data_IF_827069331621
#
_entry.id   IF_827069331621
#
_cell.length_a   1.000
_cell.length_b   1.000
_cell.length_c   1.000
_cell.angle_alpha   90.00
_cell.angle_beta   90.00
_cell.angle_gamma   90.00
#
_symmetry.space_group_name_H-M   'P 1'
#
loop_
_entity.id
_entity.type
_entity.pdbx_description
1 polymer ?
#
# COMPACT_ATOMS: atom_id res chain seq x y z
N UNK A 1 -1.91 -19.60 -13.97
CA UNK A 1 -0.51 -19.06 -13.34
C UNK A 1 -0.90 -18.90 -11.77
N UNK A 2 -0.20 -18.74 -10.57
CA UNK A 2 -0.38 -17.49 -9.29
C UNK A 2 -0.28 -16.06 -10.03
N UNK A 3 -1.50 -15.46 -9.67
CA UNK A 3 -1.68 -14.22 -9.71
C UNK A 3 0.10 -13.73 -9.44
N UNK A 4 0.92 -12.59 -10.07
CA UNK A 4 1.67 -11.80 -9.24
C UNK A 4 1.17 -10.43 -8.98
N UNK A 5 1.29 -10.82 -7.23
CA UNK A 5 1.29 -9.27 -6.75
C UNK A 5 2.60 -7.95 -6.81
N UNK A 6 2.57 -6.98 -6.99
CA UNK A 6 3.69 -6.07 -6.58
C UNK A 6 3.27 -4.43 -6.24
N UNK A 7 3.77 -3.78 -5.86
CA UNK A 7 3.53 -2.30 -5.45
C UNK A 7 4.95 -1.79 -6.38
N UNK A 8 4.25 -0.37 -7.20
CA UNK A 8 4.67 0.38 -7.95
C UNK A 8 4.37 1.80 -7.76
N UNK A 9 5.50 2.53 -7.53
CA UNK A 9 5.10 4.20 -6.85
C UNK A 9 3.79 4.04 -6.07
N UNK A 10 3.49 3.60 -5.33
CA UNK A 10 2.23 3.76 -4.68
C UNK A 10 0.91 3.28 -4.80
N UNK A 11 0.90 1.96 -5.91
CA UNK A 11 -0.04 1.61 -7.00
C UNK A 11 0.15 0.29 -6.30
N UNK A 12 -0.91 -0.25 -5.66
CA UNK A 12 -0.76 -2.18 -5.90
C UNK A 12 -1.32 -2.62 -7.18
N UNK A 13 -0.63 -3.80 -8.32
CA UNK A 13 -1.03 -4.12 -9.51
C UNK A 13 -0.82 -5.47 -9.32
N UNK A 14 -1.80 -6.41 -9.61
CA UNK A 14 -2.15 -7.33 -10.00
C UNK A 14 -2.32 -8.28 -11.34
N UNK A 15 -1.19 -9.03 -11.77
CA UNK A 15 -1.34 -9.70 -12.50
C UNK A 15 -1.84 -10.66 -12.64
N UNK A 16 -3.01 -11.26 -13.56
CA UNK A 16 -3.67 -12.48 -13.44
C UNK A 16 -3.42 -13.24 -14.87
N UNK A 17 -3.80 -14.58 -14.61
CA UNK A 17 -3.91 -15.31 -15.80
C UNK A 17 -5.47 -15.00 -16.07
N UNK A 18 -5.06 -14.75 -17.85
CA UNK A 18 -6.20 -14.65 -18.35
C UNK A 18 -6.66 -15.38 -19.78
N UNK A 19 -5.57 -16.30 -19.66
CA UNK A 19 -5.45 -17.20 -20.66
C UNK A 19 -7.07 -18.17 -20.50
N UNK A 20 -7.83 -18.12 -21.70
CA UNK A 20 -8.93 -18.62 -21.49
C UNK A 20 -8.84 -20.47 -22.15
N UNK A 21 -9.28 -21.33 -21.69
CA UNK A 21 -9.13 -22.86 -21.30
C UNK A 21 -8.53 -23.21 -22.97
N UNK A 22 -8.94 -22.96 -24.10
CA UNK A 22 -8.24 -23.06 -25.27
C UNK A 22 -7.43 -22.72 -26.45
N UNK A 23 -6.78 -21.68 -25.47
CA UNK A 23 -5.33 -20.93 -26.09
C UNK A 23 -4.12 -21.53 -26.20
N UNK A 24 -3.94 -22.38 -26.86
CA UNK A 24 -2.44 -23.16 -27.04
C UNK A 24 -1.20 -22.40 -26.93
N UNK A 25 -1.19 -21.18 -27.71
CA UNK A 25 -0.21 -20.19 -28.74
C UNK A 25 -0.18 -18.96 -27.48
N UNK A 26 -1.15 -18.34 -26.99
CA UNK A 26 -0.86 -16.90 -26.63
C UNK A 26 -1.18 -17.13 -24.88
N UNK A 27 0.00 -16.47 -24.09
CA UNK A 27 -0.34 -15.94 -22.73
C UNK A 27 -1.22 -14.78 -22.44
N UNK A 28 -2.02 -14.49 -22.25
CA UNK A 28 -3.25 -13.40 -21.94
C UNK A 28 -2.80 -13.06 -20.69
N UNK A 29 -2.81 -11.92 -20.24
CA UNK A 29 -2.67 -11.38 -18.87
C UNK A 29 -3.47 -10.16 -19.07
N UNK A 30 -4.44 -10.29 -17.84
CA UNK A 30 -5.13 -9.22 -16.89
C UNK A 30 -4.24 -8.31 -16.05
N UNK A 31 -4.75 -7.21 -15.79
CA UNK A 31 -4.20 -6.46 -15.13
C UNK A 31 -4.60 -5.98 -14.54
N UNK A 32 -4.80 -5.45 -12.90
CA UNK A 32 -5.50 -4.74 -12.13
C UNK A 32 -4.88 -3.81 -11.59
N UNK A 33 -4.60 -2.39 -11.62
CA UNK A 33 -4.05 -1.41 -10.79
C UNK A 33 -4.90 -0.67 -10.54
N UNK A 34 -4.68 -0.74 -8.74
CA UNK A 34 -5.55 -0.16 -7.72
C UNK A 34 -4.96 0.37 -6.29
N UNK A 35 -5.27 1.20 -5.61
CA UNK A 35 -4.87 1.60 -4.77
C UNK A 35 -4.86 0.60 -2.95
N UNK A 36 -3.75 0.12 -2.88
CA UNK A 36 -4.11 -0.02 -1.55
C UNK A 36 -4.38 0.24 -0.54
N UNK A 37 -5.44 0.98 -0.03
CA UNK A 37 -6.10 1.53 0.80
C UNK A 37 -5.23 1.15 2.08
N UNK A 38 -5.71 0.13 2.87
CA UNK A 38 -5.17 -0.08 3.53
C UNK A 38 -3.19 0.38 4.02
N UNK A 39 -2.44 0.74 3.19
CA UNK A 39 -1.37 0.98 3.12
C UNK A 39 -1.18 2.28 3.33
N UNK A 40 -1.93 2.96 2.39
CA UNK A 40 -2.03 4.44 2.74
C UNK A 40 -2.44 4.97 4.40
N UNK A 41 -3.53 4.55 4.67
CA UNK A 41 -4.06 4.89 6.32
C UNK A 41 -2.91 3.99 7.19
N UNK A 42 -2.47 3.10 7.11
CA UNK A 42 -1.34 2.59 7.96
C UNK A 42 -0.22 3.37 7.77
N UNK A 43 0.25 4.15 7.05
CA UNK A 43 1.63 4.89 6.50
C UNK A 43 1.23 6.53 7.50
N UNK A 44 -0.06 6.67 7.21
CA UNK A 44 -0.98 7.84 8.36
C UNK A 44 -0.97 7.56 9.63
N UNK A 45 -1.44 6.84 9.52
CA UNK A 45 -1.37 6.29 11.01
C UNK A 45 0.03 6.52 11.91
N UNK A 46 0.44 5.54 11.20
CA UNK A 46 2.05 5.87 11.60
C UNK A 46 2.74 6.87 11.92
N UNK A 47 2.58 8.05 10.78
CA UNK A 47 3.46 9.56 10.98
C UNK A 47 2.33 9.94 12.10
N UNK A 48 1.03 9.99 12.56
CA UNK A 48 0.30 10.80 13.40
C UNK A 48 0.82 9.95 14.75
N UNK A 49 0.95 8.80 15.12
CA UNK A 49 1.55 8.39 16.13
C UNK A 49 2.97 8.86 16.43
N UNK A 50 4.00 8.92 15.84
CA UNK A 50 4.89 9.73 15.87
C UNK A 50 5.41 10.94 15.90
N UNK A 51 4.25 11.76 15.48
CA UNK A 51 4.38 12.98 16.16
C UNK A 51 3.31 13.16 17.49
N UNK A 52 2.53 12.24 17.72
CA UNK A 52 2.40 12.65 18.87
C UNK A 52 2.68 12.09 19.96
N UNK A 53 4.45 11.14 20.05
CA UNK A 53 5.38 10.95 20.73
C UNK A 53 6.09 12.08 20.76
N UNK A 54 6.32 12.33 19.78
CA UNK A 54 6.91 13.50 20.17
C UNK A 54 6.77 14.91 20.72
N UNK A 55 5.11 15.28 20.14
CA UNK A 55 4.34 16.46 21.43
C UNK A 55 4.14 15.82 22.47
N UNK A 56 4.44 14.61 22.97
CA UNK A 56 4.04 14.05 25.10
C UNK A 56 5.28 13.64 24.79
N UNK A 57 6.82 13.43 24.39
CA UNK A 57 8.18 13.63 25.38
C UNK A 57 8.33 15.06 25.77
N UNK A 58 8.05 16.12 25.32
CA UNK A 58 7.77 17.20 25.74
C UNK A 58 7.34 17.46 27.01
N UNK A 59 6.49 16.83 27.68
CA UNK A 59 5.69 16.65 29.06
C UNK A 59 5.84 15.32 30.01
N UNK A 60 6.75 14.99 29.30
CA UNK A 60 7.04 13.89 30.62
C UNK A 60 8.91 14.30 31.50
N UNK A 61 9.34 15.11 31.80
CA UNK A 61 10.34 14.82 32.72
C UNK A 61 9.58 15.33 34.40
N UNK A 62 8.25 14.34 34.50
CA UNK A 62 8.16 14.67 36.02
C UNK A 62 8.90 13.57 36.97
N UNK A 63 10.16 14.37 37.15
CA UNK A 63 10.40 13.63 38.34
C UNK A 63 9.86 12.75 39.52
N UNK A 64 10.04 11.98 39.62
CA UNK A 64 9.59 10.85 40.51
C UNK A 64 9.98 11.77 41.90
N UNK A 65 8.99 12.62 42.56
CA UNK A 65 8.70 12.70 44.03
C UNK A 65 9.07 11.47 44.83
N UNK A 66 10.48 11.21 44.86
CA UNK A 66 10.86 10.27 45.72
C UNK A 66 9.74 10.68 47.44
N UNK A 67 8.35 9.85 47.89
CA UNK A 67 7.93 10.16 49.11
C UNK A 67 8.17 8.78 49.87
N UNK A 68 9.08 8.35 51.08
CA UNK A 68 9.06 7.18 51.43
C UNK A 68 7.39 6.32 51.62
N UNK A 69 7.54 4.85 51.83
CA UNK A 69 6.33 3.94 52.34
C UNK A 69 5.31 3.56 52.17
N UNK A 70 5.13 2.24 52.43
CA UNK A 70 4.17 1.33 52.81
C UNK A 70 3.79 0.56 51.51
N UNK A 71 3.63 -0.45 51.11
CA UNK A 71 2.81 -1.58 51.04
C UNK A 71 1.70 -0.98 50.26
N UNK A 72 1.14 -1.64 49.16
CA UNK A 72 0.04 -2.01 48.53
C UNK A 72 -0.05 -2.38 46.77
N UNK A 73 -0.30 -3.52 46.87
CA UNK A 73 -1.20 -4.27 45.54
C UNK A 73 -0.86 -3.14 44.16
N UNK A 74 0.30 -3.43 43.61
CA UNK A 74 0.54 -3.06 42.03
C UNK A 74 -1.08 -3.56 41.13
N UNK A 75 -2.03 -2.53 41.08
CA UNK A 75 -3.35 -2.96 40.84
C UNK A 75 -2.17 -2.64 39.38
N UNK A 76 -2.70 -3.42 38.37
CA UNK A 76 -2.61 -3.29 36.78
C UNK A 76 -2.94 -1.96 36.31
N UNK A 77 -3.28 -0.62 36.65
CA UNK A 77 -3.93 0.05 36.04
C UNK A 77 -2.96 0.52 34.71
N UNK A 78 -2.51 -0.48 34.66
CA UNK A 78 -2.24 -0.51 32.98
C UNK A 78 -3.27 -1.56 32.25
N UNK A 79 -4.31 -1.08 32.36
CA UNK A 79 -5.52 -1.36 31.40
C UNK A 79 -5.02 0.00 30.19
N UNK A 80 -4.24 -0.42 29.22
CA UNK A 80 -3.96 0.20 28.00
C UNK A 80 -5.33 0.41 27.47
N UNK A 81 -5.97 1.21 28.09
CA UNK A 81 -7.22 2.23 27.08
C UNK A 81 -6.54 2.61 25.98
N UNK A 82 -6.41 1.48 24.96
CA UNK A 82 -6.22 2.25 23.59
C UNK A 82 -7.24 3.60 23.69
N UNK A 83 -6.44 4.59 23.51
CA UNK A 83 -7.13 5.85 23.42
C UNK A 83 -8.26 5.82 22.60
N UNK A 84 -9.97 5.87 22.96
CA UNK A 84 -10.69 6.26 21.54
C UNK A 84 -10.35 6.69 20.45
N UNK A 85 -9.30 8.08 20.80
CA UNK A 85 -8.25 8.80 19.32
C UNK A 85 -7.39 8.04 18.77
N UNK A 86 -7.19 6.58 19.09
CA UNK A 86 -6.41 5.59 18.35
C UNK A 86 -7.06 5.25 17.22
N UNK A 87 -8.48 4.63 17.47
CA UNK A 87 -9.85 4.43 16.66
C UNK A 87 -9.56 5.36 15.84
N UNK A 88 -10.49 6.22 16.31
CA UNK A 88 -10.66 7.59 15.62
C UNK A 88 -10.04 8.21 14.10
N UNK A 89 -8.70 8.37 14.57
CA UNK A 89 -7.62 8.72 13.84
C UNK A 89 -7.49 7.46 12.87
N UNK A 90 -7.58 6.41 12.87
CA UNK A 90 -7.50 5.32 12.82
C UNK A 90 -8.68 5.41 11.51
N UNK A 91 -9.70 5.26 11.64
CA UNK A 91 -10.74 5.36 10.40
C UNK A 91 -10.96 6.95 10.06
N UNK A 92 -10.39 8.06 10.33
CA UNK A 92 -10.35 9.00 9.53
C UNK A 92 -9.16 8.64 8.38
N UNK A 93 -8.10 8.30 8.49
CA UNK A 93 -7.23 8.37 7.63
C UNK A 93 -8.06 7.04 6.30
N UNK A 94 -8.26 6.08 7.11
CA UNK A 94 -8.85 4.82 6.06
C UNK A 94 -10.24 5.91 5.58
N UNK A 95 -10.61 6.72 5.77
CA UNK A 95 -11.92 7.06 5.12
C UNK A 95 -11.40 8.45 3.91
N UNK A 96 -10.26 8.56 4.39
CA UNK A 96 -9.36 9.79 3.19
C UNK A 96 -8.61 9.05 2.18
N UNK A 97 -7.91 7.81 2.29
CA UNK A 97 -7.51 6.36 1.69
C UNK A 97 -8.67 6.32 0.46
N UNK A 98 -9.69 5.95 1.59
CA UNK A 98 -11.02 5.32 0.29
C UNK A 98 -11.37 6.28 -0.53
N UNK A 99 -11.26 7.44 -0.07
CA UNK A 99 -11.88 8.61 -1.43
C UNK A 99 -11.07 8.73 -1.92
N UNK A 100 -9.43 9.07 -1.68
CA UNK A 100 -8.41 9.05 -2.65
C UNK A 100 -8.97 7.76 -3.69
N UNK A 101 -8.86 6.51 -3.09
CA UNK A 101 -8.54 5.46 -3.85
C UNK A 101 -10.19 5.34 -4.89
N UNK A 102 -11.22 6.03 -4.80
CA UNK A 102 -12.63 6.01 -5.57
C UNK A 102 -11.94 6.62 -6.61
N UNK A 103 -12.61 5.51 -7.94
CA UNK A 103 -12.57 6.07 -9.52
C UNK A 103 -10.99 5.71 -9.84
N UNK A 104 -9.93 5.36 -9.04
CA UNK A 104 -8.80 4.87 -9.16
C UNK A 104 -7.84 3.43 -9.56
N UNK A 105 -9.61 2.73 -10.20
CA UNK A 105 -9.06 1.41 -10.86
C UNK A 105 -8.79 1.47 -12.56
N UNK A 106 -7.78 1.03 -12.59
CA UNK A 106 -7.41 0.54 -13.90
C UNK A 106 -7.29 -1.12 -14.12
N UNK A 107 -7.93 -0.70 -15.24
CA UNK A 107 -8.24 -2.84 -15.51
C UNK A 107 -7.81 -2.96 -16.90
N UNK A 108 -7.16 -3.92 -17.29
CA UNK A 108 -6.79 -3.91 -19.03
C UNK A 108 -6.21 -5.40 -19.20
N UNK A 109 -6.42 -6.05 -20.42
CA UNK A 109 -5.70 -7.57 -20.62
C UNK A 109 -4.94 -7.30 -21.74
N UNK A 110 -3.53 -7.67 -22.21
CA UNK A 110 -2.59 -7.83 -23.10
C UNK A 110 -2.08 -8.94 -23.05
N UNK A 111 -1.74 -9.23 -24.63
CA UNK A 111 -1.03 -10.87 -24.67
C UNK A 111 0.69 -10.57 -24.60
N UNK A 112 1.00 -11.50 -23.77
CA UNK A 112 2.33 -10.74 -23.65
C UNK A 112 3.79 -11.71 -24.48
N UNK A 113 3.67 -12.33 -25.15
CA UNK A 113 4.05 -13.20 -26.37
C UNK A 113 3.91 -11.89 -27.24
N UNK A 114 5.60 -11.49 -27.34
CA UNK A 114 5.76 -10.43 -28.92
C UNK A 114 5.95 -11.92 -29.83
N UNK A 115 5.56 -11.19 -30.73
CA UNK A 115 5.15 -12.05 -32.13
C UNK A 115 6.35 -12.35 -32.33
N UNK A 116 6.59 -13.41 -33.02
CA UNK A 116 7.60 -14.09 -34.06
C UNK A 116 8.52 -13.68 -33.88
N UNK A 117 9.22 -12.35 -34.06
CA UNK A 117 10.47 -11.82 -33.88
C UNK A 117 11.00 -11.55 -32.71
N UNK A 118 10.30 -11.47 -31.30
CA UNK A 118 10.88 -11.57 -30.30
C UNK A 118 11.18 -12.46 -30.11
N UNK A 119 10.79 -14.13 -30.25
CA UNK A 119 11.34 -15.45 -30.59
C UNK A 119 12.16 -15.64 -30.84
N UNK A 120 12.57 -14.90 -32.09
CA UNK A 120 13.75 -14.82 -33.09
C UNK A 120 14.85 -14.15 -32.30
N UNK A 121 14.63 -12.70 -31.44
CA UNK A 121 15.75 -12.07 -31.21
C UNK A 121 16.67 -12.38 -29.39
N UNK A 122 16.08 -13.73 -29.44
CA UNK A 122 16.79 -14.24 -28.20
C UNK A 122 16.83 -13.98 -26.80
N UNK A 123 15.41 -13.11 -26.63
CA UNK A 123 15.13 -12.30 -25.50
C UNK A 123 14.76 -13.55 -24.53
N UNK A 124 15.69 -14.14 -24.08
CA UNK A 124 15.17 -14.75 -22.37
C UNK A 124 14.31 -14.19 -21.33
N UNK A 125 13.97 -13.09 -21.93
CA UNK A 125 13.30 -12.67 -20.59
C UNK A 125 11.75 -13.53 -20.48
N UNK A 126 11.85 -13.94 -19.24
CA UNK A 126 10.49 -15.00 -19.34
C UNK A 126 9.47 -13.68 -19.27
N UNK A 127 8.02 -14.35 -19.92
CA UNK A 127 6.92 -13.60 -20.57
C UNK A 127 6.51 -12.77 -19.12
N UNK A 128 6.67 -13.17 -17.72
CA UNK A 128 6.33 -12.94 -16.35
C UNK A 128 6.77 -11.30 -16.61
N UNK A 129 8.19 -11.35 -16.76
CA UNK A 129 8.62 -10.34 -16.67
C UNK A 129 8.77 -8.99 -17.78
N UNK A 130 8.31 -9.41 -19.16
CA UNK A 130 7.64 -8.69 -20.07
C UNK A 130 6.20 -8.26 -19.59
N UNK A 131 6.37 -9.09 -19.17
CA UNK A 131 4.45 -8.02 -18.75
C UNK A 131 4.34 -7.38 -17.34
N UNK A 132 5.25 -7.92 -16.57
CA UNK A 132 5.96 -6.85 -15.44
C UNK A 132 6.44 -5.22 -15.81
N UNK A 133 7.52 -4.93 -16.99
CA UNK A 133 7.85 -4.17 -17.72
C UNK A 133 6.90 -3.56 -18.31
N UNK A 134 5.72 -4.03 -18.89
CA UNK A 134 4.97 -3.19 -19.86
C UNK A 134 4.02 -2.55 -18.96
N UNK A 135 3.72 -2.98 -17.61
CA UNK A 135 2.88 -2.30 -16.68
C UNK A 135 3.49 -1.26 -16.07
N UNK A 136 4.75 -1.41 -15.83
CA UNK A 136 5.70 -0.35 -15.01
C UNK A 136 5.71 0.91 -15.72
N UNK A 137 5.67 0.24 -17.49
CA UNK A 137 5.86 1.80 -18.34
C UNK A 137 4.20 2.51 -18.62
N UNK A 138 3.32 1.66 -18.53
CA UNK A 138 2.03 1.99 -18.61
C UNK A 138 1.69 2.57 -17.28
N UNK A 139 2.26 2.50 -16.22
CA UNK A 139 2.02 3.47 -14.55
C UNK A 139 3.03 4.73 -14.78
N UNK A 140 4.33 4.80 -15.70
CA UNK A 140 5.05 5.75 -15.60
C UNK A 140 4.44 6.49 -16.81
N UNK A 141 3.91 6.10 -18.02
CA UNK A 141 3.47 7.15 -18.46
C UNK A 141 1.76 7.75 -18.89
N UNK A 142 1.23 6.92 -17.68
CA UNK A 142 -0.26 7.80 -17.72
C UNK A 142 -1.10 7.95 -16.46
N UNK A 143 -0.07 6.94 -15.38
CA UNK A 143 -0.56 6.97 -13.52
C UNK A 143 -0.08 8.07 -12.85
N UNK A 144 1.64 8.07 -13.16
CA UNK A 144 2.54 8.68 -12.41
C UNK A 144 2.57 8.21 -11.02
N UNK A 145 3.22 8.96 -9.75
CA UNK A 145 3.09 8.58 -8.98
C UNK A 145 1.93 8.81 -8.02
N UNK A 146 1.33 7.59 -7.29
CA UNK A 146 0.32 7.53 -6.56
C UNK A 146 0.41 8.39 -5.13
N UNK A 147 1.50 8.08 -4.38
CA UNK A 147 2.11 8.91 -3.07
C UNK A 147 2.02 10.18 -3.32
N UNK A 148 2.57 10.50 -4.16
CA UNK A 148 2.60 12.15 -4.48
C UNK A 148 1.34 12.73 -4.68
N UNK A 149 0.20 12.42 -5.59
CA UNK A 149 -1.06 12.78 -5.85
C UNK A 149 -2.16 12.58 -4.41
N UNK A 150 -1.42 11.60 -3.82
CA UNK A 150 -2.14 11.25 -2.23
C UNK A 150 -1.79 12.63 -1.56
N UNK A 151 -0.75 12.97 -1.70
CA UNK A 151 -0.13 14.07 -0.34
C UNK A 151 -0.31 15.32 -0.70
N UNK A 152 -1.07 15.32 -2.40
CA UNK A 152 -1.43 16.41 -2.94
C UNK A 152 -2.73 16.42 -2.86
N UNK A 153 -3.92 15.34 -2.71
CA UNK A 153 -5.02 15.60 -2.32
C UNK A 153 -4.96 15.47 -1.31
N UNK A 154 -4.84 15.34 0.06
CA UNK A 154 -4.52 15.67 1.63
C UNK A 154 -4.27 16.64 1.73
N UNK A 155 -3.79 17.84 1.08
CA UNK A 155 -3.02 19.04 1.13
C UNK A 155 -4.00 19.88 0.94
N UNK A 156 -5.25 20.08 -0.14
CA UNK A 156 -6.16 20.84 -0.75
C UNK A 156 -7.43 21.17 0.20
#
# INVERSE_FOLDING_TARGET
MLPLIFNYKGWQVTISDDSGIFTFADMKVKVEIEIAVWQYAATLYQAYIKEQKKKGLTSRLVRPICKEKASSSFVSVFASREPSYSEEAHNYYLKLAEEFAKNKRVEYSFNVNGGMFDRFMGQNISAVEKAKQRVIAYIDDNLGNAWELFLKFIRK
#
